data_IF_543248583349
#
_entry.id   IF_543248583349
#
_cell.length_a   1.000
_cell.length_b   1.000
_cell.length_c   1.000
_cell.angle_alpha   90.00
_cell.angle_beta   90.00
_cell.angle_gamma   90.00
#
_symmetry.space_group_name_H-M   'P 1'
#
loop_
_entity.id
_entity.type
_entity.pdbx_description
1 polymer ?
#
# COMPACT_ATOMS: atom_id res chain seq x y z
N UNK A 1 6.18 -31.20 36.36
CA UNK A 1 6.34 -32.10 35.13
C UNK A 1 5.34 -31.95 34.17
N UNK A 2 5.09 -31.26 32.86
CA UNK A 2 4.00 -30.33 32.16
C UNK A 2 3.02 -30.81 31.96
N UNK A 3 1.79 -30.03 32.45
CA UNK A 3 0.82 -30.40 31.80
C UNK A 3 -0.24 -29.12 32.09
N UNK A 4 -0.51 -28.15 30.91
CA UNK A 4 -1.48 -27.05 30.94
C UNK A 4 -1.71 -26.61 29.21
N UNK A 5 -2.66 -27.78 29.28
CA UNK A 5 -3.60 -27.51 27.80
C UNK A 5 -4.14 -25.84 27.86
N UNK A 6 -3.20 -25.50 27.20
CA UNK A 6 -3.93 -24.04 26.49
C UNK A 6 -4.34 -23.83 25.14
N UNK A 7 -5.20 -25.32 24.67
CA UNK A 7 -6.07 -25.16 23.22
C UNK A 7 -7.41 -24.43 23.66
N UNK A 8 -7.45 -23.12 23.45
CA UNK A 8 -8.23 -22.35 23.16
C UNK A 8 -8.57 -20.94 23.02
N UNK A 9 -6.93 -20.39 22.06
CA UNK A 9 -7.07 -19.16 21.79
C UNK A 9 -6.21 -19.22 20.48
N UNK A 10 -5.97 -20.34 19.62
CA UNK A 10 -5.77 -20.14 17.90
C UNK A 10 -6.45 -20.33 16.97
N UNK A 11 -8.06 -20.36 17.74
CA UNK A 11 -8.59 -20.21 16.44
C UNK A 11 -8.68 -19.74 15.54
N UNK A 12 -9.05 -18.35 16.40
CA UNK A 12 -9.24 -17.05 15.52
C UNK A 12 -7.92 -16.67 15.19
N UNK A 13 -6.66 -16.75 15.66
CA UNK A 13 -5.39 -16.33 14.43
C UNK A 13 -5.17 -17.35 13.97
N UNK A 14 -5.69 -18.48 13.39
CA UNK A 14 -5.14 -19.25 12.95
C UNK A 14 -6.42 -19.09 11.70
N UNK A 15 -7.28 -18.24 11.61
CA UNK A 15 -7.55 -17.57 10.78
C UNK A 15 -7.39 -16.42 9.91
N UNK A 16 -6.11 -15.65 10.63
CA UNK A 16 -5.30 -14.83 10.30
C UNK A 16 -4.55 -15.02 9.32
N UNK A 17 -3.87 -16.54 9.19
CA UNK A 17 -2.85 -17.48 8.28
C UNK A 17 -3.48 -17.39 6.64
N UNK A 18 -4.30 -17.32 6.90
CA UNK A 18 -5.41 -17.19 5.71
C UNK A 18 -5.58 -16.26 4.49
N UNK A 19 -5.35 -14.91 5.28
CA UNK A 19 -4.86 -13.88 4.57
C UNK A 19 -4.14 -14.06 3.61
N UNK A 20 -3.25 -15.04 3.93
CA UNK A 20 -2.05 -15.34 2.80
C UNK A 20 -2.09 -15.91 1.46
N UNK A 21 -3.47 -16.46 1.06
CA UNK A 21 -3.73 -17.12 0.42
C UNK A 21 -5.18 -16.48 -0.54
N UNK A 22 -5.13 -15.72 -0.94
CA UNK A 22 -5.93 -14.70 -2.09
C UNK A 22 -4.46 -13.94 -3.07
N UNK A 23 -4.57 -14.77 -4.29
CA UNK A 23 -4.11 -13.97 -5.36
C UNK A 23 -4.20 -13.15 -5.40
N UNK A 24 -5.60 -12.41 -5.71
CA UNK A 24 -6.53 -11.10 -5.73
C UNK A 24 -5.76 -10.29 -5.11
N UNK A 25 -5.83 -9.98 -3.49
CA UNK A 25 -4.96 -9.29 -2.22
C UNK A 25 -4.07 -9.14 -2.67
N UNK A 26 -3.18 -10.29 -2.84
CA UNK A 26 -1.70 -10.09 -2.64
C UNK A 26 -1.35 -9.04 -4.57
N UNK A 27 -2.02 -9.24 -5.67
CA UNK A 27 -1.69 -9.04 -6.65
C UNK A 27 -2.25 -7.09 -6.50
N UNK A 28 -3.60 -6.87 -5.76
CA UNK A 28 -4.00 -5.44 -6.02
C UNK A 28 -3.10 -4.99 -4.50
N UNK A 29 -2.47 -5.21 -4.02
CA UNK A 29 -1.82 -4.50 -3.05
C UNK A 29 -0.18 -4.80 -3.44
N UNK A 30 0.78 -5.31 -4.34
CA UNK A 30 1.81 -5.26 -5.22
C UNK A 30 1.51 -4.33 -6.01
N UNK A 31 0.49 -3.87 -6.78
CA UNK A 31 -0.31 -2.97 -7.64
C UNK A 31 -0.21 -1.56 -7.24
N UNK A 32 -0.78 -1.38 -5.91
CA UNK A 32 -0.88 -0.02 -4.92
C UNK A 32 0.48 0.21 -4.57
N UNK A 33 1.06 -0.72 -4.37
CA UNK A 33 2.33 -0.34 -3.67
C UNK A 33 3.43 0.19 -5.23
N UNK A 34 3.26 -0.19 -5.97
CA UNK A 34 3.97 0.11 -7.61
C UNK A 34 3.45 1.17 -7.41
N UNK A 35 2.30 1.57 -7.82
CA UNK A 35 1.52 2.94 -8.25
C UNK A 35 2.21 4.19 -7.39
N UNK A 36 2.24 3.71 -5.92
CA UNK A 36 2.46 4.71 -5.01
C UNK A 36 3.77 4.99 -4.60
N UNK A 37 5.04 4.11 -4.83
CA UNK A 37 6.18 4.24 -5.21
C UNK A 37 6.73 5.43 -6.67
N UNK A 38 5.69 4.77 -7.65
CA UNK A 38 5.86 5.56 -8.78
C UNK A 38 5.63 7.26 -8.24
N UNK A 39 4.29 7.71 -7.83
CA UNK A 39 3.86 9.11 -7.07
C UNK A 39 5.19 9.17 -6.16
N UNK A 40 5.71 8.60 -5.64
CA UNK A 40 6.47 9.42 -4.11
C UNK A 40 7.91 9.73 -5.22
N UNK A 41 8.29 8.78 -6.38
CA UNK A 41 9.74 9.46 -7.01
C UNK A 41 9.37 10.56 -8.02
N UNK A 42 8.12 10.41 -8.27
CA UNK A 42 7.61 11.70 -9.00
C UNK A 42 8.21 13.06 -7.99
N UNK A 43 8.01 12.89 -6.81
CA UNK A 43 8.26 13.95 -5.77
C UNK A 43 9.50 14.33 -5.12
N UNK A 44 10.19 12.96 -5.49
CA UNK A 44 11.42 12.56 -4.71
C UNK A 44 12.57 12.74 -5.51
N UNK A 45 12.34 13.04 -6.50
CA UNK A 45 13.71 12.35 -7.59
C UNK A 45 15.08 13.45 -7.68
N UNK A 46 14.49 14.32 -7.59
CA UNK A 46 15.26 15.80 -7.77
C UNK A 46 15.39 16.42 -6.39
N UNK A 47 15.16 16.41 -5.62
CA UNK A 47 14.55 17.26 -4.23
C UNK A 47 15.23 16.92 -2.63
N UNK A 48 16.53 17.60 -3.09
CA UNK A 48 17.66 17.45 -1.21
C UNK A 48 17.11 18.03 -0.56
N UNK A 49 15.65 18.67 -0.12
CA UNK A 49 15.77 19.41 0.54
C UNK A 49 14.11 19.79 0.63
N UNK A 50 13.26 19.62 2.30
CA UNK A 50 12.25 20.17 2.10
C UNK A 50 11.39 20.90 1.30
N UNK A 51 11.89 21.92 1.19
CA UNK A 51 11.81 23.48 0.18
C UNK A 51 11.42 22.58 -0.88
N UNK A 52 12.55 22.02 -1.85
CA UNK A 52 12.43 21.70 -2.83
C UNK A 52 10.76 20.57 -3.20
N UNK A 53 10.89 19.61 -2.15
CA UNK A 53 10.29 18.60 -2.06
C UNK A 53 8.63 19.16 -2.35
N UNK A 54 8.32 20.51 -1.38
CA UNK A 54 7.33 21.15 -1.21
C UNK A 54 6.78 22.20 -2.70
N UNK A 55 7.95 22.61 -3.35
CA UNK A 55 7.96 22.73 -4.54
C UNK A 55 7.87 22.08 -5.65
N UNK A 56 8.48 20.94 -5.70
CA UNK A 56 8.06 20.03 -6.69
C UNK A 56 6.45 19.41 -6.65
N UNK A 57 6.18 19.09 -5.35
CA UNK A 57 4.82 18.35 -4.77
C UNK A 57 3.06 19.73 -5.85
N UNK A 58 3.88 21.05 -5.51
CA UNK A 58 2.80 21.62 -5.97
C UNK A 58 3.29 21.94 -7.85
N UNK A 59 4.26 21.82 -8.11
CA UNK A 59 3.83 21.59 -9.76
C UNK A 59 3.69 20.53 -10.31
N UNK A 60 4.25 19.42 -9.63
CA UNK A 60 3.43 18.14 -10.35
C UNK A 60 2.21 17.32 -9.33
N UNK A 61 1.29 18.62 -8.65
CA UNK A 61 -0.38 18.10 -8.04
C UNK A 61 -1.13 17.60 -9.31
N UNK A 62 -0.52 18.25 -10.50
CA UNK A 62 -1.82 17.84 -11.68
C UNK A 62 -1.84 16.48 -12.03
N UNK A 63 -0.45 15.94 -12.62
CA UNK A 63 -0.27 15.00 -12.45
C UNK A 63 -0.46 13.66 -11.48
N UNK A 64 -0.21 13.77 -9.98
CA UNK A 64 -0.10 13.16 -8.93
C UNK A 64 -2.17 12.80 -9.08
N UNK A 65 -2.75 13.71 -9.33
CA UNK A 65 -4.21 13.94 -9.55
C UNK A 65 -4.59 13.21 -10.75
N UNK A 66 -3.90 12.93 -11.78
CA UNK A 66 -4.36 12.00 -13.05
C UNK A 66 -3.97 10.52 -12.23
N UNK A 67 -2.97 10.46 -12.04
CA UNK A 67 -2.98 8.89 -11.36
C UNK A 67 -3.96 8.81 -10.29
N UNK A 68 -4.16 9.33 -9.05
CA UNK A 68 -4.97 9.01 -8.12
C UNK A 68 -6.95 8.69 -9.28
N UNK A 69 -7.37 9.82 -10.20
CA UNK A 69 -8.31 9.02 -10.32
C UNK A 69 -8.34 7.76 -11.30
N UNK A 70 -7.26 8.05 -12.09
CA UNK A 70 -7.40 6.72 -12.95
C UNK A 70 -7.16 5.90 -12.09
N UNK A 71 -6.43 5.16 -10.88
CA UNK A 71 -6.34 4.34 -9.74
C UNK A 71 -7.64 4.05 -9.22
N UNK A 72 -8.70 5.40 -8.74
CA UNK A 72 -9.74 5.28 -8.52
C UNK A 72 -10.61 4.43 -8.99
N UNK A 73 -10.80 5.23 -10.63
CA UNK A 73 -11.68 4.88 -11.88
C UNK A 73 -11.14 3.32 -11.28
N UNK A 74 -10.48 3.11 -11.76
CA UNK A 74 -10.14 1.17 -11.88
C UNK A 74 -10.40 0.06 -11.17
N UNK A 75 -10.85 0.75 -9.73
CA UNK A 75 -11.20 -0.01 -8.74
C UNK A 75 -12.74 -0.07 -8.17
N UNK A 76 -13.29 1.23 -9.39
CA UNK A 76 -14.89 1.09 -9.23
C UNK A 76 -15.68 0.37 -9.66
N UNK A 77 -15.32 -0.41 -10.59
CA UNK A 77 -15.76 -1.34 -12.15
C UNK A 77 -15.21 -2.68 -11.19
#
# INVERSE_FOLDING_TARGET
MTDYKKASHSWWFDSHTSAKRSPWLQSTLSEIEEKTKEMLNLIEEDADSFAQRAEMYYRKRPELISMIQDFISHTAS
#
